data_IF_818346716782
#
_entry.id   IF_818346716782
#
_cell.length_a   1.000
_cell.length_b   1.000
_cell.length_c   1.000
_cell.angle_alpha   90.00
_cell.angle_beta   90.00
_cell.angle_gamma   90.00
#
_symmetry.space_group_name_H-M   'P 1'
#
loop_
_entity.id
_entity.type
_entity.pdbx_description
1 polymer ?
#
# COMPACT_ATOMS: atom_id res chain seq x y z
N UNK A 1 40.59 8.50 28.25
CA UNK A 1 41.12 8.01 27.03
C UNK A 1 40.43 9.07 25.61
N UNK A 2 41.00 9.87 24.75
CA UNK A 2 40.09 10.30 23.59
C UNK A 2 39.63 9.27 23.10
N UNK A 3 39.78 8.22 23.28
CA UNK A 3 38.91 6.91 22.36
C UNK A 3 37.67 6.86 22.75
N UNK A 4 37.39 7.00 24.46
CA UNK A 4 35.88 7.08 24.96
C UNK A 4 35.56 8.34 24.22
N UNK A 5 36.04 9.21 24.15
CA UNK A 5 35.05 10.52 23.39
C UNK A 5 34.56 10.80 21.96
N UNK A 6 35.69 9.89 21.23
CA UNK A 6 35.29 9.45 20.14
C UNK A 6 34.30 8.22 19.73
N UNK A 7 34.29 7.58 20.61
CA UNK A 7 32.90 6.42 20.82
C UNK A 7 32.25 7.13 20.81
N UNK A 8 31.79 7.88 22.12
CA UNK A 8 30.57 8.33 22.66
C UNK A 8 29.81 9.71 21.66
N UNK A 9 30.87 10.04 21.38
CA UNK A 9 30.19 11.36 20.22
C UNK A 9 29.62 11.09 18.82
N UNK A 10 30.46 9.66 18.61
CA UNK A 10 29.76 8.71 17.31
C UNK A 10 28.71 7.92 17.68
N UNK A 11 28.02 7.40 18.67
CA UNK A 11 26.78 7.00 19.23
C UNK A 11 25.96 7.87 19.18
N UNK A 12 26.24 9.31 19.95
CA UNK A 12 24.81 10.55 19.97
C UNK A 12 24.74 10.47 18.45
N UNK A 13 25.68 10.73 17.32
CA UNK A 13 25.73 11.21 16.42
C UNK A 13 24.74 10.27 15.67
N UNK A 14 24.67 9.02 15.56
CA UNK A 14 23.67 8.29 15.38
C UNK A 14 22.64 8.07 15.86
N UNK A 15 22.12 8.52 16.55
CA UNK A 15 20.98 8.29 17.52
C UNK A 15 19.86 9.57 17.01
N UNK A 16 21.09 10.87 17.22
CA UNK A 16 20.31 12.04 16.69
C UNK A 16 20.16 11.79 14.79
N UNK A 17 20.79 11.08 14.17
CA UNK A 17 20.68 11.04 12.99
C UNK A 17 19.13 9.66 12.55
N UNK A 18 19.04 8.68 13.42
CA UNK A 18 17.76 8.10 13.37
C UNK A 18 16.39 9.25 13.68
N UNK A 19 16.22 9.73 14.75
CA UNK A 19 15.47 10.59 14.83
C UNK A 19 15.11 12.08 14.11
N UNK A 20 16.22 12.82 13.95
CA UNK A 20 15.96 13.92 12.93
C UNK A 20 16.10 13.57 11.44
N UNK A 21 16.82 12.65 10.90
CA UNK A 21 16.35 12.07 9.37
C UNK A 21 15.75 11.03 9.75
N UNK A 22 16.04 9.92 9.62
CA UNK A 22 15.03 8.69 9.08
C UNK A 22 13.91 8.28 10.10
N UNK A 23 13.62 8.59 10.93
CA UNK A 23 11.99 8.69 11.58
C UNK A 23 11.51 9.73 10.61
N UNK A 24 11.77 11.04 10.29
CA UNK A 24 10.75 11.70 9.29
C UNK A 24 10.68 11.36 8.38
N UNK A 25 12.11 10.96 7.80
CA UNK A 25 11.88 10.01 6.24
C UNK A 25 10.60 8.91 6.30
N UNK A 26 10.80 8.14 7.35
CA UNK A 26 9.55 7.19 7.56
C UNK A 26 8.34 6.94 7.25
N UNK A 27 8.30 8.51 8.44
CA UNK A 27 6.98 9.34 8.02
C UNK A 27 6.05 9.72 7.01
N UNK A 28 7.24 10.33 5.95
CA UNK A 28 6.60 10.73 4.76
C UNK A 28 6.49 9.49 4.09
N UNK A 29 7.49 8.74 3.91
CA UNK A 29 7.32 7.20 3.85
C UNK A 29 5.40 6.52 3.72
N UNK A 30 5.23 6.35 4.90
CA UNK A 30 3.93 6.33 5.72
C UNK A 30 2.65 6.95 4.97
N UNK A 31 2.77 8.57 4.80
CA UNK A 31 2.38 9.11 4.23
C UNK A 31 2.05 8.93 2.49
N UNK A 32 2.94 8.76 1.96
CA UNK A 32 2.99 8.23 0.56
C UNK A 32 2.64 6.94 0.27
N UNK A 33 2.75 6.05 1.07
CA UNK A 33 2.06 4.75 1.14
C UNK A 33 0.44 4.95 1.48
N UNK A 34 -0.06 5.64 2.29
CA UNK A 34 -1.58 5.77 2.19
C UNK A 34 -1.90 6.54 0.77
N UNK A 35 -1.51 7.54 0.59
CA UNK A 35 -1.93 8.04 -0.97
C UNK A 35 -2.28 7.41 -1.86
N UNK A 36 -0.71 5.99 -1.93
CA UNK A 36 -1.13 4.93 -2.95
C UNK A 36 -2.15 4.38 -3.02
N UNK A 37 -2.58 3.67 -1.82
CA UNK A 37 -3.86 2.95 -1.12
C UNK A 37 -4.75 3.72 -1.51
N UNK A 38 -4.94 4.86 -1.27
CA UNK A 38 -6.83 5.94 -1.89
C UNK A 38 -6.48 6.05 -3.07
N UNK A 39 -5.24 6.12 -4.22
CA UNK A 39 -4.95 5.76 -5.76
C UNK A 39 -5.58 4.15 -6.03
N UNK A 40 -4.68 3.52 -5.42
CA UNK A 40 -5.44 1.96 -5.80
C UNK A 40 -6.85 1.79 -5.39
N UNK A 41 -7.35 2.01 -4.49
CA UNK A 41 -9.17 1.65 -4.17
C UNK A 41 -9.80 3.09 -5.35
N UNK A 42 -9.22 4.12 -5.63
CA UNK A 42 -10.00 4.90 -6.63
C UNK A 42 -10.08 4.17 -7.76
N UNK A 43 -9.05 3.22 -8.38
CA UNK A 43 -8.92 2.29 -9.40
C UNK A 43 -9.35 1.72 -10.05
N UNK A 44 -9.28 0.69 -8.33
CA UNK A 44 -10.17 -0.39 -8.37
C UNK A 44 -11.53 -0.16 -8.46
N UNK A 45 -12.39 0.99 -7.78
CA UNK A 45 -13.89 1.17 -7.93
C UNK A 45 -14.17 1.62 -9.25
N UNK A 46 -12.94 2.54 -10.02
CA UNK A 46 -13.85 2.75 -11.34
C UNK A 46 -13.32 1.37 -12.35
N UNK A 47 -12.48 0.62 -11.95
CA UNK A 47 -12.62 -0.81 -12.80
C UNK A 47 -13.66 -1.70 -12.53
N UNK A 48 -14.34 -1.73 -11.09
CA UNK A 48 -15.64 -2.36 -10.94
C UNK A 48 -16.32 -1.90 -11.37
N UNK A 49 -16.63 -0.60 -11.88
CA UNK A 49 -17.64 0.35 -12.55
C UNK A 49 -17.64 -0.52 -14.30
N UNK A 50 -16.55 -0.07 -14.71
CA UNK A 50 -16.22 -0.14 -16.25
C UNK A 50 -17.10 -1.62 -16.82
N UNK A 51 -15.79 -2.76 -15.82
CA UNK A 51 -16.44 -4.24 -16.18
C UNK A 51 -17.84 -4.88 -15.65
N UNK A 52 -18.54 -3.66 -14.54
CA UNK A 52 -19.95 -3.87 -14.45
C UNK A 52 -20.74 -3.49 -15.75
N UNK A 53 -20.48 -2.45 -17.05
CA UNK A 53 -20.62 -2.60 -17.92
C UNK A 53 -20.89 -2.86 -19.08
N UNK A 54 -19.02 -4.10 -18.92
CA UNK A 54 -18.99 -4.77 -19.88
C UNK A 54 -19.42 -6.21 -19.82
N UNK A 55 -20.46 -6.24 -18.37
CA UNK A 55 -21.06 -7.18 -18.18
C UNK A 55 -22.22 -7.67 -18.74
N UNK A 56 -22.79 -6.26 -18.86
CA UNK A 56 -24.55 -5.70 -19.22
C UNK A 56 -24.25 -5.91 -20.20
N UNK A 57 -23.21 -5.37 -21.20
CA UNK A 57 -22.94 -5.84 -22.81
C UNK A 57 -22.66 -7.41 -23.32
N UNK A 58 -22.37 -7.83 -22.09
CA UNK A 58 -22.13 -9.50 -22.23
C UNK A 58 -23.63 -10.05 -22.31
N UNK A 59 -24.19 -9.57 -21.19
CA UNK A 59 -25.55 -10.03 -20.83
C UNK A 59 -26.60 -9.82 -22.17
N UNK A 60 -26.32 -8.72 -22.94
CA UNK A 60 -27.23 -8.38 -24.01
C UNK A 60 -26.66 -9.94 -25.11
N UNK A 61 -25.51 -9.58 -25.25
CA UNK A 61 -24.70 -10.23 -26.62
C UNK A 61 -24.90 -11.82 -26.26
N UNK A 62 -24.88 -12.45 -25.16
CA UNK A 62 -26.03 -13.45 -24.96
C UNK A 62 -27.04 -14.26 -25.32
N UNK A 63 -27.82 -13.18 -25.66
CA UNK A 63 -29.81 -12.82 -25.73
C UNK A 63 -29.31 -13.07 -27.74
N UNK A 64 -28.31 -12.61 -28.13
CA UNK A 64 -27.82 -12.73 -29.37
C UNK A 64 -27.87 -13.87 -30.29
N UNK A 65 -28.44 -14.78 -30.90
CA UNK A 65 -28.39 -15.93 -32.10
C UNK A 65 -27.08 -15.76 -32.71
N UNK A 66 -26.36 -14.47 -33.05
CA UNK A 66 -25.07 -14.65 -33.96
C UNK A 66 -24.06 -13.86 -33.02
N UNK A 67 -24.57 -13.26 -32.32
CA UNK A 67 -23.31 -12.68 -31.07
C UNK A 67 -23.29 -13.50 -29.33
N UNK A 68 -23.57 -14.61 -29.22
CA UNK A 68 -23.74 -15.67 -27.76
C UNK A 68 -22.49 -15.52 -27.52
N UNK A 69 -21.26 -15.96 -28.41
CA UNK A 69 -19.73 -16.63 -27.70
C UNK A 69 -19.06 -15.22 -27.80
N UNK A 70 -19.14 -13.73 -28.21
CA UNK A 70 -18.92 -12.69 -27.86
C UNK A 70 -19.66 -12.41 -26.32
N UNK A 71 -20.64 -12.40 -26.29
CA UNK A 71 -21.27 -12.74 -24.55
C UNK A 71 -20.62 -13.80 -24.02
N UNK A 72 -20.26 -14.52 -24.09
CA UNK A 72 -19.31 -15.78 -23.32
C UNK A 72 -18.00 -14.80 -22.86
N UNK A 73 -17.50 -14.49 -24.08
CA UNK A 73 -16.09 -13.76 -23.55
C UNK A 73 -16.17 -12.38 -22.85
N UNK A 74 -16.73 -11.68 -23.01
CA UNK A 74 -17.36 -10.36 -22.43
C UNK A 74 -17.49 -10.44 -20.85
N UNK A 75 -18.73 -11.77 -20.53
CA UNK A 75 -18.85 -12.28 -19.07
C UNK A 75 -17.33 -13.13 -18.59
N UNK A 76 -16.68 -13.50 -19.10
CA UNK A 76 -15.50 -13.83 -18.81
C UNK A 76 -14.45 -12.62 -18.39
N UNK A 77 -14.66 -11.83 -19.46
CA UNK A 77 -13.24 -10.90 -19.32
C UNK A 77 -13.77 -9.95 -17.63
N UNK A 78 -15.17 -9.74 -17.73
CA UNK A 78 -15.90 -9.66 -16.23
C UNK A 78 -15.42 -10.08 -15.10
N UNK A 79 -15.69 -11.54 -14.72
CA UNK A 79 -15.43 -12.43 -13.86
C UNK A 79 -13.67 -12.30 -13.67
N UNK A 80 -12.94 -12.29 -14.79
CA UNK A 80 -11.62 -12.46 -14.84
C UNK A 80 -10.94 -11.04 -13.95
N UNK A 81 -11.49 -9.76 -14.46
CA UNK A 81 -10.98 -8.93 -13.50
C UNK A 81 -11.63 -8.70 -12.00
N UNK A 82 -13.01 -9.27 -12.04
CA UNK A 82 -13.75 -9.53 -10.44
C UNK A 82 -12.88 -10.22 -9.38
N UNK A 83 -11.94 -11.67 -9.96
CA UNK A 83 -11.48 -12.16 -9.37
C UNK A 83 -9.63 -11.48 -9.39
N UNK A 84 -9.29 -11.02 -10.22
CA UNK A 84 -7.92 -9.93 -9.71
C UNK A 84 -7.71 -8.75 -8.96
N UNK A 85 -9.06 -8.39 -9.05
CA UNK A 85 -9.52 -6.82 -7.74
C UNK A 85 -9.56 -7.96 -6.49
N UNK A 86 -10.03 -8.86 -6.23
CA UNK A 86 -9.89 -9.38 -4.93
C UNK A 86 -8.72 -9.74 -4.76
N UNK A 87 -8.02 -10.66 -5.86
CA UNK A 87 -6.51 -10.77 -5.34
C UNK A 87 -5.40 -9.64 -4.82
N UNK A 88 -5.65 -8.53 -5.46
CA UNK A 88 -4.61 -7.16 -5.32
C UNK A 88 -5.80 -6.55 -3.99
N UNK A 89 -6.56 -6.48 -3.79
CA UNK A 89 -7.36 -6.23 -2.07
C UNK A 89 -6.38 -6.73 -1.26
N UNK A 90 -6.08 -8.34 -1.47
CA UNK A 90 -5.51 -8.85 -0.55
C UNK A 90 -3.89 -8.42 0.07
N UNK A 91 -3.54 -7.93 -1.54
CA UNK A 91 -1.95 -7.36 -1.29
C UNK A 91 -1.90 -6.00 -0.63
N UNK A 92 -2.89 -5.17 -1.08
CA UNK A 92 -3.11 -3.89 -0.77
C UNK A 92 -3.57 -3.63 1.02
N UNK A 93 -3.94 -5.10 1.21
CA UNK A 93 -4.10 -5.03 2.67
C UNK A 93 -2.61 -5.86 3.12
N UNK A 94 -2.11 -6.69 3.01
CA UNK A 94 -1.13 -6.70 3.56
C UNK A 94 0.04 -5.53 3.36
N UNK A 95 0.07 -4.69 2.64
CA UNK A 95 1.32 -3.32 2.44
C UNK A 95 0.29 -2.87 3.33
N UNK A 96 -0.98 -2.21 3.88
CA UNK A 96 -1.10 -1.71 4.81
C UNK A 96 -1.09 -2.09 6.40
N UNK A 97 -1.42 -3.32 6.51
CA UNK A 97 -1.08 -3.85 8.00
C UNK A 97 0.40 -3.97 8.66
N UNK A 98 0.65 -5.00 7.44
CA UNK A 98 2.23 -5.86 7.53
C UNK A 98 3.33 -4.55 7.22
N UNK A 99 3.43 -3.82 6.84
CA UNK A 99 4.43 -2.80 6.39
C UNK A 99 3.67 -0.98 6.71
N UNK A 100 3.23 -0.79 6.37
CA UNK A 100 2.60 1.06 6.89
C UNK A 100 2.19 0.77 8.56
N UNK A 101 1.48 0.11 8.72
CA UNK A 101 1.09 0.11 10.33
C UNK A 101 2.51 -0.26 11.23
N UNK A 102 3.55 -0.90 10.91
CA UNK A 102 4.33 -1.68 11.27
C UNK A 102 5.62 0.05 11.21
N UNK A 103 5.59 0.47 10.11
CA UNK A 103 6.22 1.81 9.77
C UNK A 103 6.23 2.75 11.01
N UNK A 104 5.02 2.77 10.77
CA UNK A 104 3.82 4.20 12.02
C UNK A 104 4.70 3.66 13.33
N UNK A 105 4.23 2.34 13.48
CA UNK A 105 4.17 2.44 15.14
C UNK A 105 5.93 2.18 15.61
N UNK A 106 6.93 2.12 14.55
CA UNK A 106 8.27 1.90 14.85
C UNK A 106 8.89 3.07 15.01
N UNK A 107 8.41 4.01 14.34
CA UNK A 107 8.66 5.66 14.22
C UNK A 107 8.65 5.73 15.74
N UNK A 108 7.05 5.73 16.01
CA UNK A 108 6.75 6.74 17.32
C UNK A 108 7.38 5.82 18.55
N UNK A 109 7.79 4.54 18.31
CA UNK A 109 8.63 3.64 19.72
C UNK A 109 9.88 4.19 19.88
N UNK A 110 11.02 4.10 18.25
CA UNK A 110 11.87 4.92 18.25
C UNK A 110 11.96 6.59 18.81
N UNK A 111 11.52 7.41 18.48
CA UNK A 111 11.72 8.49 19.33
C UNK A 111 11.15 8.17 21.13
N UNK A 112 10.47 7.44 21.65
CA UNK A 112 10.35 7.53 22.89
C UNK A 112 11.52 6.50 23.78
N UNK A 113 12.04 5.54 22.59
CA UNK A 113 13.12 5.10 23.38
C UNK A 113 14.17 5.52 23.52
N UNK A 114 14.92 6.31 22.37
CA UNK A 114 16.05 6.96 21.99
C UNK A 114 15.93 8.30 22.95
N UNK A 115 14.90 8.99 23.07
CA UNK A 115 14.28 10.08 23.88
C UNK A 115 14.72 9.77 25.32
N UNK A 116 14.22 8.76 25.78
CA UNK A 116 15.18 8.35 27.12
C UNK A 116 16.20 7.55 27.20
N UNK A 117 16.72 7.42 26.22
CA UNK A 117 18.22 7.22 26.24
C UNK A 117 19.42 8.34 26.78
N UNK A 118 18.19 9.48 26.42
CA UNK A 118 19.65 11.02 26.20
C UNK A 118 19.48 11.30 27.40
N UNK A 119 18.47 10.72 28.28
CA UNK A 119 18.49 11.35 29.55
C UNK A 119 19.13 10.89 30.49
#
# INVERSE_FOLDING_TARGET
>A
APEMDLSYRSTISIYKSILEQFNPALENLVYLGNNYLRAFHALSKAAEVYFKAIEKIGEQALQSSTSHMLGEILMQMSDTQRLLSSDLEVVAQTFHVDLLQHMEKNSKMDVQFISVSDE
#
